data_IF_849948035949
#
_entry.id   IF_849948035949
#
_cell.length_a   1.000
_cell.length_b   1.000
_cell.length_c   1.000
_cell.angle_alpha   90.00
_cell.angle_beta   90.00
_cell.angle_gamma   90.00
#
_symmetry.space_group_name_H-M   'P 1'
#
loop_
_entity.id
_entity.type
_entity.pdbx_description
1 polymer ?
#
# COMPACT_ATOMS: atom_id res chain seq x y z
N UNK A 1 -3.64 -10.87 3.86
CA UNK A 1 -4.17 -10.35 4.58
C UNK A 1 -4.96 -9.27 4.59
N UNK A 2 -3.82 -8.51 4.42
CA UNK A 2 -4.04 -6.67 4.55
C UNK A 2 -4.21 -6.16 2.95
N UNK A 3 -4.87 -5.03 2.62
CA UNK A 3 -4.47 -4.38 1.23
C UNK A 3 -3.80 -3.41 2.14
N UNK A 4 -2.78 -3.27 1.47
CA UNK A 4 -1.98 -2.12 1.48
C UNK A 4 -2.22 -1.01 0.61
N UNK A 5 -2.52 0.40 1.01
CA UNK A 5 -2.51 1.66 -0.14
C UNK A 5 -1.47 2.13 0.15
N UNK A 6 -0.56 2.46 -0.68
CA UNK A 6 0.33 3.05 -0.85
C UNK A 6 -0.13 4.65 -1.96
N UNK A 7 -0.40 5.96 -1.60
CA UNK A 7 -0.57 6.89 -2.31
C UNK A 7 1.01 7.37 -2.78
N UNK A 8 1.20 7.83 -4.17
CA UNK A 8 2.82 8.43 -4.17
C UNK A 8 2.61 9.33 -5.57
N UNK A 9 3.40 9.96 -5.96
CA UNK A 9 3.51 11.48 -6.59
C UNK A 9 5.38 11.28 -6.97
N UNK A 10 5.20 11.30 -8.69
CA UNK A 10 6.64 11.14 -9.17
C UNK A 10 8.01 10.66 -7.97
N UNK A 11 7.61 9.42 -7.69
CA UNK A 11 8.82 8.99 -6.62
C UNK A 11 9.15 7.43 -6.26
N UNK A 12 8.97 7.32 -7.82
CA UNK A 12 9.05 5.79 -8.25
C UNK A 12 10.26 4.78 -7.32
N UNK A 13 11.40 5.52 -7.42
CA UNK A 13 12.90 4.70 -6.84
C UNK A 13 12.48 4.27 -5.26
N UNK A 14 11.95 4.97 -4.63
CA UNK A 14 11.64 4.88 -3.38
C UNK A 14 9.94 3.69 -3.03
N UNK A 15 9.19 4.32 -3.93
CA UNK A 15 8.22 3.50 -4.40
C UNK A 15 8.69 1.61 -4.67
N UNK A 16 9.22 1.64 -5.24
CA UNK A 16 9.90 -0.13 -5.02
C UNK A 16 10.91 -0.42 -4.50
N UNK A 17 11.75 0.57 -3.45
CA UNK A 17 12.09 0.08 -2.68
C UNK A 17 11.16 -0.50 -1.55
N UNK A 18 9.92 0.83 -1.61
CA UNK A 18 8.74 -0.11 -0.49
C UNK A 18 8.16 -1.47 -0.81
N UNK A 19 8.32 -1.61 -1.67
CA UNK A 19 7.39 -3.07 -2.25
C UNK A 19 7.77 -4.19 -2.29
N UNK A 20 9.46 -3.89 -2.41
CA UNK A 20 10.12 -4.61 -2.28
C UNK A 20 10.45 -4.96 -1.08
N UNK A 21 9.88 -3.87 0.14
CA UNK A 21 10.49 -4.28 1.97
C UNK A 21 9.26 -5.13 1.90
N UNK A 22 8.01 -5.05 1.52
CA UNK A 22 7.15 -5.69 1.98
C UNK A 22 7.06 -6.98 1.23
N UNK A 23 7.46 -7.20 0.04
CA UNK A 23 7.45 -8.69 -0.77
C UNK A 23 8.70 -9.10 0.09
N UNK A 24 9.47 -8.83 0.16
CA UNK A 24 10.49 -9.42 0.97
C UNK A 24 10.55 -9.85 2.79
N UNK A 25 9.94 -9.15 3.38
CA UNK A 25 10.08 -9.11 4.50
C UNK A 25 8.45 -9.22 5.31
N UNK A 26 8.04 -9.57 4.58
CA UNK A 26 6.40 -10.22 5.10
C UNK A 26 6.24 -11.63 5.26
N UNK A 27 5.41 -12.29 6.27
CA UNK A 27 5.18 -13.67 6.48
C UNK A 27 4.14 -14.03 6.09
N UNK A 28 3.10 -13.26 5.41
CA UNK A 28 1.69 -13.67 4.39
C UNK A 28 1.72 -12.79 3.36
N UNK A 29 0.65 -13.27 2.36
CA UNK A 29 0.54 -12.40 1.30
C UNK A 29 -0.69 -11.68 1.03
N UNK A 30 -0.32 -10.46 0.68
CA UNK A 30 -0.71 -9.36 0.46
C UNK A 30 -1.20 -8.53 -0.35
N UNK A 31 -1.95 -7.69 -0.37
CA UNK A 31 -2.59 -6.90 -2.18
C UNK A 31 -1.90 -5.67 -1.68
N UNK A 32 -1.11 -5.44 -2.83
CA UNK A 32 -0.34 -4.08 -2.67
C UNK A 32 -1.12 -3.00 -3.78
N UNK A 33 -2.03 -1.71 -3.95
CA UNK A 33 -2.33 -1.30 -4.46
C UNK A 33 -1.68 0.31 -4.36
N UNK A 34 -0.94 0.77 -5.25
CA UNK A 34 -0.78 2.12 -4.95
C UNK A 34 -1.78 2.88 -5.91
N UNK A 35 -1.61 4.34 -5.37
CA UNK A 35 -2.18 5.04 -6.18
C UNK A 35 -1.03 6.14 -6.68
N UNK A 36 -1.63 6.54 -8.11
CA UNK A 36 -0.37 7.62 -8.57
C UNK A 36 -0.98 8.63 -9.23
N UNK A 37 -0.50 9.49 -8.53
CA UNK A 37 -1.30 10.96 -8.46
C UNK A 37 0.50 11.93 -9.92
N UNK A 38 -0.36 12.31 -10.84
CA UNK A 38 0.27 12.27 -11.99
C UNK A 38 1.01 11.36 -12.67
N UNK A 39 2.22 11.06 -12.20
CA UNK A 39 2.62 9.59 -12.42
C UNK A 39 4.13 9.78 -14.01
N UNK A 40 4.40 11.15 -14.03
CA UNK A 40 5.27 11.60 -15.08
C UNK A 40 6.82 10.36 -14.60
N UNK A 41 7.13 9.92 -14.24
CA UNK A 41 8.35 9.33 -13.83
C UNK A 41 7.92 7.78 -14.38
N UNK A 42 6.96 7.15 -14.76
CA UNK A 42 7.29 5.96 -15.73
C UNK A 42 6.92 5.08 -13.91
N UNK A 43 5.80 5.63 -13.63
CA UNK A 43 5.55 4.91 -12.47
C UNK A 43 4.28 4.22 -12.98
N UNK A 44 3.46 4.43 -13.48
CA UNK A 44 2.51 3.32 -14.32
C UNK A 44 2.69 2.57 -15.37
N UNK A 45 4.42 2.48 -15.93
CA UNK A 45 5.14 1.50 -16.69
C UNK A 45 5.31 0.43 -16.19
N UNK A 46 5.83 0.74 -14.75
CA UNK A 46 6.33 -0.01 -13.90
C UNK A 46 5.46 -0.62 -13.12
N UNK A 47 4.46 -0.25 -12.36
CA UNK A 47 3.39 -0.97 -12.08
C UNK A 47 2.84 -1.96 -13.20
N UNK A 48 2.32 -1.65 -14.47
CA UNK A 48 2.11 -2.80 -15.31
C UNK A 48 3.11 -3.77 -15.66
N UNK A 49 4.50 -3.48 -15.14
CA UNK A 49 5.44 -4.43 -15.90
C UNK A 49 5.43 -5.62 -14.78
N UNK A 50 5.19 -5.25 -13.76
CA UNK A 50 5.14 -5.98 -12.34
C UNK A 50 3.69 -6.72 -12.26
N UNK A 51 2.80 -6.54 -12.42
CA UNK A 51 1.40 -6.98 -12.95
C UNK A 51 0.56 -6.53 -11.71
N UNK A 52 1.31 -5.51 -10.76
CA UNK A 52 0.48 -4.70 -9.53
C UNK A 52 -0.79 -3.83 -10.21
N UNK A 53 -2.22 -3.59 -9.53
CA UNK A 53 -3.34 -3.18 -9.25
C UNK A 53 -2.69 -1.85 -8.75
N UNK A 54 -2.99 -0.90 -9.67
CA UNK A 54 -3.21 0.43 -9.47
C UNK A 54 -4.24 1.58 -9.98
N UNK A 55 -4.47 2.85 -9.10
CA UNK A 55 -5.50 4.13 -9.48
C UNK A 55 -4.75 5.22 -9.67
N UNK A 56 -4.83 5.44 -10.55
CA UNK A 56 -4.48 6.90 -11.23
C UNK A 56 -5.21 8.06 -11.67
N UNK A 57 -4.39 9.36 -11.14
CA UNK A 57 -4.94 10.48 -11.63
C UNK A 57 -4.29 11.80 -11.83
N UNK A 58 -4.60 12.21 -13.19
CA UNK A 58 -3.66 13.04 -14.23
C UNK A 58 -3.64 14.43 -13.12
N UNK A 59 -4.19 14.55 -12.11
CA UNK A 59 -3.93 15.74 -11.25
C UNK A 59 -3.19 15.15 -9.51
N UNK A 60 -2.41 15.84 -9.00
CA UNK A 60 -2.37 15.43 -7.45
C UNK A 60 -3.79 15.75 -6.90
N UNK A 61 -4.45 14.73 -6.72
CA UNK A 61 -5.30 14.23 -6.21
C UNK A 61 -5.12 14.56 -4.44
N UNK A 62 -4.37 14.55 -3.57
CA UNK A 62 -4.19 14.42 -2.67
C UNK A 62 -4.24 13.17 -1.81
N UNK A 63 -3.74 13.27 -0.60
CA UNK A 63 -3.51 11.45 0.11
C UNK A 63 -5.06 11.20 0.41
N UNK A 64 -6.01 11.92 0.76
CA UNK A 64 -7.37 11.05 1.05
C UNK A 64 -8.21 10.83 -0.12
N UNK A 65 -8.36 11.65 -1.45
CA UNK A 65 -9.09 11.07 -2.57
C UNK A 65 -7.94 9.84 -3.19
N UNK A 66 -6.59 10.17 -3.38
CA UNK A 66 -5.89 8.84 -3.71
C UNK A 66 -6.01 7.33 -3.00
N UNK A 67 -6.16 7.63 -1.33
CA UNK A 67 -6.83 6.26 -0.39
C UNK A 67 -7.65 5.34 -1.22
N UNK A 68 -9.08 6.83 -1.26
CA UNK A 68 -10.18 6.19 -1.15
C UNK A 68 -10.47 5.76 -2.51
N UNK A 69 -9.84 5.77 -4.08
CA UNK A 69 -9.86 5.72 -5.16
C UNK A 69 -9.45 3.95 -4.75
N UNK A 70 -7.77 3.93 -4.29
CA UNK A 70 -7.19 2.86 -4.07
C UNK A 70 -8.31 1.86 -3.22
N UNK A 71 -8.87 2.51 -1.89
CA UNK A 71 -9.58 1.68 -1.40
C UNK A 71 -10.59 0.32 -1.72
N UNK A 72 -11.02 0.94 -3.27
CA UNK A 72 -11.77 0.53 -3.76
C UNK A 72 -11.66 -1.15 -4.41
N UNK A 73 -10.00 -0.54 -4.64
CA UNK A 73 -10.02 -2.05 -4.50
C UNK A 73 -9.34 -3.15 -4.20
N UNK A 74 -9.70 -2.90 -2.74
CA UNK A 74 -9.17 -4.00 -1.66
C UNK A 74 -9.93 -5.25 -1.79
N UNK A 75 -9.46 -6.85 -2.06
CA UNK A 75 -9.97 -7.53 -1.33
C UNK A 75 -9.88 -8.40 -0.25
N UNK A 76 -9.36 -7.48 0.90
CA UNK A 76 -8.91 -8.20 1.98
C UNK A 76 -9.91 -6.96 3.00
N UNK A 77 -10.06 -7.71 3.91
CA UNK A 77 -11.21 -6.94 5.13
C UNK A 77 -10.16 -5.88 5.73
N UNK A 78 -8.99 -6.23 6.00
CA UNK A 78 -7.93 -4.83 6.62
C UNK A 78 -7.21 -3.97 5.73
N UNK A 79 -7.42 -3.06 5.55
CA UNK A 79 -6.97 -1.52 4.92
C UNK A 79 -5.36 -1.43 5.59
N UNK A 80 -4.57 -1.82 4.89
CA UNK A 80 -3.37 -0.56 5.83
C UNK A 80 -2.96 0.70 4.59
N UNK A 81 -3.11 2.09 5.51
CA UNK A 81 -2.46 2.61 4.50
C UNK A 81 -0.83 3.40 4.97
N UNK A 82 -0.46 3.34 3.70
CA UNK A 82 0.93 3.48 3.67
C UNK A 82 1.27 4.99 3.10
N UNK A 83 2.97 5.17 2.87
CA UNK A 83 3.19 5.85 2.11
C UNK A 83 4.46 5.29 1.38
N UNK A 84 5.16 5.74 0.26
CA UNK A 84 5.97 5.23 -0.37
C UNK A 84 7.61 5.26 -0.29
N UNK A 85 7.46 6.07 0.72
CA UNK A 85 9.17 6.13 1.41
C UNK A 85 8.84 4.69 2.65
N UNK A 86 8.20 4.68 2.87
CA UNK A 86 8.44 3.30 4.35
C UNK A 86 8.92 2.40 3.48
N UNK A 87 9.76 1.89 4.58
CA UNK A 87 10.44 0.38 4.41
C UNK A 87 10.23 -0.18 5.55
N UNK A 88 9.42 -1.79 4.84
CA UNK A 88 8.56 -2.36 5.83
C UNK A 88 9.89 -3.30 6.76
N UNK A 89 10.00 -3.63 7.74
CA UNK A 89 11.25 -4.48 8.49
C UNK A 89 10.36 -5.45 8.43
N UNK A 90 11.26 -6.83 8.60
CA UNK A 90 10.93 -8.61 8.77
C UNK A 90 9.73 -8.52 10.01
N UNK A 91 8.50 -9.59 9.09
CA UNK A 91 8.17 -9.98 10.47
C UNK A 91 7.05 -8.95 10.99
N UNK A 92 7.36 -7.44 9.93
CA UNK A 92 5.93 -6.83 10.28
C UNK A 92 4.49 -7.02 10.46
N UNK A 93 4.01 -7.85 9.59
CA UNK A 93 2.77 -8.61 9.23
C UNK A 93 2.49 -9.48 10.30
N UNK A 94 3.47 -9.82 10.75
CA UNK A 94 3.11 -10.92 12.10
C UNK A 94 2.74 -9.98 13.28
N UNK A 95 3.71 -9.26 13.75
CA UNK A 95 3.40 -8.23 15.22
C UNK A 95 2.29 -7.76 14.82
N UNK A 96 1.79 -6.90 13.39
CA UNK A 96 0.37 -6.47 12.96
C UNK A 96 -0.70 -7.56 13.15
N UNK A 97 -0.47 -8.79 12.73
CA UNK A 97 -1.79 -9.74 12.84
C UNK A 97 -1.96 -9.95 14.35
N UNK A 98 -0.81 -10.27 14.85
CA UNK A 98 -1.41 -10.23 16.54
C UNK A 98 -1.67 -9.25 16.97
N UNK A 99 -1.65 -8.30 17.15
CA UNK A 99 -2.28 -6.92 17.66
C UNK A 99 -4.30 -6.72 17.06
N UNK A 100 -3.92 -7.35 15.91
CA UNK A 100 -5.34 -6.64 15.30
C UNK A 100 -6.10 -8.23 16.04
N UNK A 101 -5.69 -9.64 16.05
CA UNK A 101 -6.34 -10.65 16.59
C UNK A 101 -6.50 -10.28 18.07
N UNK A 102 -5.49 -9.32 18.66
CA UNK A 102 -5.93 -9.08 20.36
C UNK A 102 -6.85 -8.37 20.88
N UNK A 103 -7.53 -7.07 19.28
CA UNK A 103 -8.48 -6.32 19.47
C UNK A 103 -9.65 -7.10 19.69
N UNK A 104 -9.79 -7.61 19.09
CA UNK A 104 -11.01 -9.09 19.11
C UNK A 104 -12.12 -8.65 18.37
N UNK A 105 -12.44 -7.37 17.51
CA UNK A 105 -13.21 -6.47 16.48
C UNK A 105 -12.66 -6.07 15.46
N UNK A 106 -13.57 -5.45 14.63
CA UNK A 106 -13.16 -5.18 13.39
C UNK A 106 -12.84 -3.47 13.02
N UNK A 107 -13.83 -2.79 14.18
CA UNK A 107 -13.46 -1.48 14.08
C UNK A 107 -12.64 -0.98 14.46
N UNK A 108 -11.21 -0.75 14.41
CA UNK A 108 -10.34 -0.13 14.83
C UNK A 108 -9.59 0.78 13.72
N UNK A 109 -8.60 1.35 14.77
CA UNK A 109 -7.33 2.37 13.73
C UNK A 109 -6.78 1.90 14.91
N UNK A 110 -5.33 1.62 13.99
CA UNK A 110 -3.85 1.13 14.72
C UNK A 110 -3.15 2.55 14.06
N UNK A 111 -1.83 3.18 14.67
CA UNK A 111 -0.90 4.36 14.20
C UNK A 111 0.04 3.45 15.00
N UNK A 112 1.08 3.37 13.88
CA UNK A 112 2.54 3.14 14.20
C UNK A 112 3.34 3.93 13.38
#
# INVERSE_FOLDING_TARGET
MFSIIIPTFNNLDYLKLCIKSIRQNSKYTHQIIPHVNIGEDRTCDFLRDENIDFTFTKYNSGICEGMNRASKKSKFKYILYSHDDFYFCPDWDEVLKNEVDAIGHNNFYLSG
#
